data_IF_118269906948
#
_entry.id   IF_118269906948
#
_cell.length_a   1.000
_cell.length_b   1.000
_cell.length_c   1.000
_cell.angle_alpha   90.00
_cell.angle_beta   90.00
_cell.angle_gamma   90.00
#
_symmetry.space_group_name_H-M   'P 1'
#
loop_
_entity.id
_entity.type
_entity.pdbx_description
1 polymer ?
#
# COMPACT_ATOMS: atom_id res chain seq x y z
N UNK A 1 -12.24 15.61 -9.04
CA UNK A 1 -11.86 14.36 -8.76
C UNK A 1 -10.46 13.83 -9.11
N UNK A 2 -10.25 12.83 -8.49
CA UNK A 2 -9.19 12.50 -7.99
C UNK A 2 -8.50 11.84 -9.37
N UNK A 3 -8.33 11.56 -10.33
CA UNK A 3 -8.53 10.51 -11.31
C UNK A 3 -6.73 11.32 -12.34
N UNK A 4 -6.56 12.50 -11.72
CA UNK A 4 -5.05 12.89 -12.33
C UNK A 4 -4.18 13.11 -10.66
N UNK A 5 -4.28 12.62 -9.82
CA UNK A 5 -4.17 13.09 -8.85
C UNK A 5 -2.00 11.76 -8.79
N UNK A 6 -2.49 12.06 -9.63
CA UNK A 6 -0.40 12.69 -9.41
C UNK A 6 0.45 12.14 -9.17
N UNK A 7 1.28 11.11 -9.72
CA UNK A 7 2.06 10.47 -10.03
C UNK A 7 3.29 11.51 -8.91
N UNK A 8 3.38 11.25 -7.87
CA UNK A 8 3.97 12.28 -6.92
C UNK A 8 5.42 11.63 -7.16
N UNK A 9 6.42 11.82 -7.46
CA UNK A 9 7.96 11.28 -7.23
C UNK A 9 8.73 11.35 -6.16
N UNK A 10 8.33 10.30 -5.34
CA UNK A 10 9.12 10.22 -4.00
C UNK A 10 10.31 9.15 -4.21
N UNK A 11 10.68 9.22 -2.97
CA UNK A 11 11.95 8.44 -3.00
C UNK A 11 11.67 7.09 -2.01
N UNK A 12 10.94 7.47 -1.21
CA UNK A 12 10.49 6.25 0.39
C UNK A 12 8.88 6.20 -0.04
N UNK A 13 8.43 4.93 -0.18
CA UNK A 13 7.22 4.83 0.02
C UNK A 13 6.23 5.96 1.31
N UNK A 14 7.49 6.04 2.38
CA UNK A 14 6.73 6.85 3.52
C UNK A 14 6.64 8.26 3.64
N UNK A 15 7.38 8.70 2.30
CA UNK A 15 7.06 9.89 1.87
C UNK A 15 6.04 10.15 0.77
N UNK A 16 5.61 9.28 0.03
CA UNK A 16 4.33 9.08 -0.78
C UNK A 16 3.37 9.22 0.45
N UNK A 17 2.58 8.27 1.42
CA UNK A 17 2.20 8.31 2.37
C UNK A 17 1.74 9.49 2.85
N UNK A 18 2.94 10.08 3.39
CA UNK A 18 2.78 11.60 4.11
C UNK A 18 2.26 12.50 3.45
N UNK A 19 2.64 12.90 1.86
CA UNK A 19 2.19 13.54 1.27
C UNK A 19 0.87 13.67 0.76
N UNK A 20 0.42 12.31 0.92
CA UNK A 20 -1.17 11.93 0.24
C UNK A 20 -2.06 12.20 1.61
N UNK A 21 -1.53 11.57 2.94
CA UNK A 21 -2.19 11.58 4.08
C UNK A 21 -2.57 13.06 4.35
N UNK A 22 -1.01 13.79 4.28
CA UNK A 22 -1.44 15.14 5.00
C UNK A 22 -2.34 16.24 3.66
N UNK A 23 -2.11 15.68 2.33
CA UNK A 23 -3.58 16.25 1.72
C UNK A 23 -5.30 15.50 2.23
N UNK A 24 -5.44 15.07 3.52
CA UNK A 24 -6.00 14.69 4.01
C UNK A 24 -7.00 13.58 2.70
N UNK A 25 -6.42 12.58 2.12
CA UNK A 25 -6.80 11.46 1.75
C UNK A 25 -6.15 9.96 1.91
N UNK A 26 -6.85 9.06 1.87
CA UNK A 26 -6.74 7.24 2.29
C UNK A 26 -6.56 7.33 1.27
N UNK A 27 -5.51 6.15 0.84
CA UNK A 27 -5.62 5.97 -0.77
C UNK A 27 -6.60 4.57 -1.06
N UNK A 28 -6.32 3.57 -0.04
CA UNK A 28 -7.48 2.43 0.22
C UNK A 28 -7.35 1.07 -0.62
N UNK A 29 -5.77 1.59 -1.60
CA UNK A 29 -5.30 0.37 -2.31
C UNK A 29 -4.13 0.01 -2.77
N UNK A 30 -3.63 0.54 -1.63
CA UNK A 30 -1.85 0.10 -1.55
C UNK A 30 -1.58 -1.31 -1.35
N UNK A 31 -0.75 -1.27 -2.63
CA UNK A 31 -0.36 -2.99 -3.31
C UNK A 31 0.64 -3.20 -4.05
N UNK A 32 1.75 -3.70 -4.39
CA UNK A 32 2.78 -3.82 -5.10
C UNK A 32 2.53 -3.20 -6.93
N UNK A 33 0.91 -3.57 -6.85
CA UNK A 33 0.95 -3.42 -8.55
C UNK A 33 0.57 -1.63 -8.59
N UNK A 34 0.17 -0.90 -7.86
CA UNK A 34 -0.04 0.40 -7.47
C UNK A 34 1.16 1.36 -6.98
N UNK A 35 2.17 0.31 -7.05
CA UNK A 35 3.41 1.46 -6.57
C UNK A 35 4.53 1.52 -7.67
N UNK A 36 5.02 1.91 -8.32
CA UNK A 36 5.70 1.97 -9.52
C UNK A 36 7.11 2.32 -9.11
N UNK A 37 8.36 1.73 -9.60
CA UNK A 37 9.34 2.32 -9.36
C UNK A 37 10.26 2.50 -10.03
N UNK A 38 11.22 3.31 -10.36
CA UNK A 38 12.24 3.98 -11.64
C UNK A 38 13.64 3.00 -11.52
N UNK A 39 13.90 1.66 -11.58
CA UNK A 39 15.52 1.70 -10.92
C UNK A 39 16.92 2.43 -10.89
N UNK A 40 16.70 3.34 -12.44
CA UNK A 40 17.60 3.95 -12.77
C UNK A 40 18.03 5.37 -11.80
N UNK A 41 16.88 6.04 -11.71
CA UNK A 41 16.00 7.36 -10.66
C UNK A 41 15.73 6.71 -9.26
N UNK A 42 15.83 5.65 -8.96
CA UNK A 42 15.65 5.24 -7.60
C UNK A 42 14.08 5.99 -7.29
N UNK A 43 13.00 6.63 -8.10
CA UNK A 43 11.98 7.36 -8.15
C UNK A 43 11.00 6.78 -7.78
N UNK A 44 10.00 6.88 -6.77
CA UNK A 44 8.56 5.75 -6.30
C UNK A 44 7.71 6.82 -7.00
N UNK A 45 6.77 5.46 -7.64
CA UNK A 45 5.37 6.27 -7.67
C UNK A 45 4.10 5.30 -7.41
N UNK A 46 3.21 6.44 -6.62
CA UNK A 46 1.67 5.68 -6.16
C UNK A 46 0.79 5.78 -7.54
N UNK A 47 0.32 4.84 -8.16
CA UNK A 47 -0.85 4.99 -8.94
C UNK A 47 -2.47 4.58 -8.20
N UNK A 48 -3.37 4.55 -9.23
CA UNK A 48 -4.19 4.35 -9.17
C UNK A 48 -5.78 4.37 -7.99
N UNK A 49 -6.32 5.80 -7.73
CA UNK A 49 -6.60 6.33 -6.83
C UNK A 49 -7.81 6.20 -6.85
N UNK A 50 -8.26 4.86 -7.13
CA UNK A 50 -9.86 4.74 -7.82
C UNK A 50 -10.93 4.26 -6.94
N UNK A 51 -9.48 3.63 -5.85
CA UNK A 51 -10.53 3.71 -4.68
C UNK A 51 -10.32 4.56 -3.01
N UNK A 52 -9.74 5.58 -3.41
CA UNK A 52 -9.63 6.99 -2.67
C UNK A 52 -10.65 8.01 -2.13
N UNK A 53 -10.70 8.23 -0.82
CA UNK A 53 -11.55 9.02 -0.60
C UNK A 53 -10.67 9.98 0.72
N UNK A 54 -11.60 11.31 0.49
CA UNK A 54 -11.39 11.97 1.92
C UNK A 54 -11.26 11.35 2.82
N UNK A 55 -10.48 11.76 3.92
CA UNK A 55 -10.73 11.21 5.22
C UNK A 55 -11.58 12.72 6.10
N UNK A 56 -12.83 12.28 6.84
CA UNK A 56 -13.30 13.13 7.86
C UNK A 56 -13.27 12.38 9.03
N UNK A 57 -13.15 13.11 10.21
CA UNK A 57 -13.06 12.83 11.53
C UNK A 57 -15.16 12.08 11.78
N UNK A 58 -15.31 11.03 12.14
CA UNK A 58 -16.60 10.40 12.59
C UNK A 58 -17.53 10.37 11.30
N UNK A 59 -17.05 10.45 10.08
CA UNK A 59 -17.72 9.59 8.69
C UNK A 59 -17.40 7.97 8.94
N UNK A 60 -18.07 7.78 8.70
CA UNK A 60 -18.43 6.32 8.26
C UNK A 60 -17.84 5.81 6.84
N UNK A 61 -17.18 4.85 6.75
CA UNK A 61 -16.63 4.83 5.02
C UNK A 61 -16.29 3.29 4.75
N UNK A 62 -16.32 2.86 3.72
CA UNK A 62 -16.61 1.74 3.13
C UNK A 62 -15.20 0.57 3.55
N UNK A 63 -15.99 -0.40 3.87
CA UNK A 63 -14.72 -1.63 4.48
C UNK A 63 -14.19 -2.36 3.32
N UNK A 64 -15.32 -2.32 2.17
CA UNK A 64 -14.71 -3.32 1.23
C UNK A 64 -13.77 -2.38 0.38
N UNK A 65 -12.88 -2.07 0.85
CA UNK A 65 -11.64 -1.95 0.37
C UNK A 65 -10.35 -2.56 0.19
N UNK A 66 -9.45 -1.93 -0.08
CA UNK A 66 -8.07 -2.69 -0.38
C UNK A 66 -8.37 -4.15 -0.78
N UNK A 67 -6.81 -4.65 -1.21
CA UNK A 67 -6.31 -5.89 -1.80
C UNK A 67 -6.88 -7.37 -0.30
N UNK A 68 -7.13 -8.43 -0.48
CA UNK A 68 -6.88 -9.43 1.09
C UNK A 68 -5.79 -9.29 1.35
N UNK A 69 -4.71 -9.46 0.67
CA UNK A 69 -3.64 -10.10 1.30
C UNK A 69 -2.45 -8.41 2.19
N UNK A 70 -3.63 -6.96 1.64
CA UNK A 70 -2.62 -6.07 2.39
C UNK A 70 -3.66 -4.87 3.07
N UNK A 71 -4.94 -5.85 3.76
CA UNK A 71 -5.74 -5.27 4.17
C UNK A 71 -5.76 -5.25 5.68
N UNK A 72 -5.97 -3.80 6.19
CA UNK A 72 -5.84 -3.54 7.11
C UNK A 72 -6.86 -4.60 8.33
N UNK A 73 -6.29 -4.90 9.87
CA UNK A 73 -7.24 -5.53 10.79
C UNK A 73 -8.91 -4.90 10.51
N UNK A 74 -8.76 -4.00 11.02
CA UNK A 74 -10.16 -3.26 10.92
C UNK A 74 -10.59 -2.81 9.68
N UNK A 75 -10.93 -3.53 8.47
CA UNK A 75 -11.19 -3.65 7.30
C UNK A 75 -11.93 -4.88 7.58
N UNK A 76 -10.69 -5.66 7.72
CA UNK A 76 -11.28 -7.02 8.13
C UNK A 76 -12.19 -7.64 9.32
N UNK A 77 -12.04 -6.53 10.17
CA UNK A 77 -13.22 -6.22 11.42
C UNK A 77 -14.50 -5.82 10.68
N UNK A 78 -14.74 -5.12 9.48
CA UNK A 78 -15.60 -4.18 9.43
C UNK A 78 -15.86 -2.73 10.38
N UNK A 79 -15.11 -2.69 10.77
CA UNK A 79 -15.21 -1.11 11.53
C UNK A 79 -15.22 0.32 10.39
N UNK A 80 -16.01 0.55 10.86
CA UNK A 80 -16.30 2.09 9.21
C UNK A 80 -15.93 2.99 10.15
N UNK A 81 -15.26 2.78 10.67
CA UNK A 81 -14.41 4.32 11.45
C UNK A 81 -13.11 4.11 11.34
N UNK A 82 -12.63 4.10 10.52
CA UNK A 82 -10.92 3.63 9.98
C UNK A 82 -10.22 5.56 9.80
N UNK A 83 -9.27 5.02 9.34
CA UNK A 83 -8.58 6.42 9.02
C UNK A 83 -7.26 6.14 7.92
N UNK A 84 -6.90 7.13 7.37
CA UNK A 84 -5.24 6.98 6.66
C UNK A 84 -4.24 5.87 6.98
N UNK A 85 -4.64 5.19 8.17
CA UNK A 85 -3.56 4.56 8.68
C UNK A 85 -3.81 2.93 7.90
N UNK A 86 -4.55 2.75 7.55
CA UNK A 86 -5.02 1.43 6.48
C UNK A 86 -4.35 1.27 5.62
N UNK A 87 -3.80 2.95 4.92
CA UNK A 87 -2.51 2.46 3.93
C UNK A 87 -1.07 2.04 4.24
N UNK A 88 -0.78 2.60 5.74
CA UNK A 88 0.47 2.21 6.44
C UNK A 88 0.81 0.74 6.70
N UNK A 89 -0.27 0.27 7.06
CA UNK A 89 -0.95 -1.20 7.12
C UNK A 89 -0.52 -2.16 5.68
N UNK A 90 -0.80 -1.52 4.95
CA UNK A 90 -0.87 -2.52 3.91
C UNK A 90 0.33 -2.02 2.69
N UNK A 91 1.27 -0.97 3.49
CA UNK A 91 2.82 -0.63 2.92
C UNK A 91 3.71 -1.43 3.71
N UNK A 92 3.33 -1.53 4.90
CA UNK A 92 3.99 -2.66 6.52
C UNK A 92 3.58 -4.32 5.40
N UNK A 93 2.92 -4.43 5.10
CA UNK A 93 2.39 -5.69 4.60
C UNK A 93 2.95 -5.44 3.39
N UNK A 94 3.87 -5.16 2.20
CA UNK A 94 4.57 -5.16 0.94
C UNK A 94 5.56 -5.46 1.81
N UNK A 95 6.62 -4.78 2.32
CA UNK A 95 7.84 -4.56 3.00
C UNK A 95 7.64 -6.31 3.41
N UNK A 96 6.78 -6.67 4.69
CA UNK A 96 6.61 -8.17 4.90
C UNK A 96 7.18 -9.03 3.84
N UNK A 97 5.96 -8.86 2.97
CA UNK A 97 6.19 -9.52 1.48
C UNK A 97 7.59 -9.62 1.19
N UNK A 98 8.24 -8.54 0.94
CA UNK A 98 9.86 -8.46 0.25
C UNK A 98 10.48 -9.21 1.06
N UNK A 99 10.81 -9.24 2.58
CA UNK A 99 11.46 -9.93 3.45
C UNK A 99 11.54 -11.20 3.00
N UNK A 100 10.23 -11.69 3.76
CA UNK A 100 9.69 -13.01 3.74
C UNK A 100 9.99 -13.73 2.42
N UNK A 101 9.80 -13.60 0.92
CA UNK A 101 10.08 -13.43 -0.35
C UNK A 101 11.02 -13.72 -0.36
N UNK A 102 12.14 -13.03 0.03
CA UNK A 102 13.54 -13.01 -0.36
C UNK A 102 13.66 -14.29 0.25
N UNK A 103 13.38 -14.64 1.54
CA UNK A 103 14.03 -15.71 2.78
C UNK A 103 13.33 -17.12 1.99
N UNK A 104 12.52 -17.03 1.49
CA UNK A 104 11.90 -18.17 1.15
C UNK A 104 12.32 -18.58 0.19
N UNK A 105 12.89 -17.43 -1.25
CA UNK A 105 13.84 -18.34 -1.97
C UNK A 105 15.31 -18.12 -1.86
N UNK A 106 15.88 -17.67 -0.90
CA UNK A 106 16.62 -18.30 -0.09
C UNK A 106 16.92 -20.11 0.05
N UNK A 107 15.79 -19.86 1.10
CA UNK A 107 15.29 -21.33 1.27
C UNK A 107 15.59 -22.33 0.07
N UNK A 108 15.04 -21.88 -1.02
CA UNK A 108 14.14 -22.86 -2.18
C UNK A 108 15.64 -23.28 -2.60
N UNK A 109 16.55 -22.37 -2.83
CA UNK A 109 17.82 -22.60 -3.89
C UNK A 109 18.71 -23.99 -2.64
N UNK A 110 18.41 -23.78 -1.48
CA UNK A 110 18.89 -24.54 -0.46
C UNK A 110 18.61 -26.01 -0.63
N UNK A 111 17.29 -25.96 -0.85
CA UNK A 111 16.16 -27.11 -1.03
C UNK A 111 16.02 -27.93 -2.18
N UNK A 112 16.28 -27.47 -3.19
CA UNK A 112 16.37 -28.07 -4.50
C UNK A 112 17.28 -29.38 -4.40
N UNK A 113 16.81 -30.70 -4.72
CA UNK A 113 17.62 -32.03 -4.47
C UNK A 113 18.12 -31.52 -6.35
N UNK A 114 19.90 -31.68 -6.30
CA UNK A 114 20.13 -32.11 -7.38
C UNK A 114 20.36 -33.14 -8.48
N UNK A 115 19.42 -32.37 -9.25
CA UNK A 115 19.05 -33.19 -10.87
C UNK A 115 17.32 -32.99 -11.42
#
# INVERSE_FOLDING_TARGET
MLHEATILSTSTPTQALDYIHSNGIMHRDIKPFNVLINPSTKKLKIIDFGLSEYYFPSKENNTKVASTYYKAPELSFSNTQYDYRVDCWAAGMILAGMVFSHSNLDLQENSLPDG
#
